data_IF_216026917224
#
_entry.id   IF_216026917224
#
_cell.length_a   1.000
_cell.length_b   1.000
_cell.length_c   1.000
_cell.angle_alpha   90.00
_cell.angle_beta   90.00
_cell.angle_gamma   90.00
#
_symmetry.space_group_name_H-M   'P 1'
#
loop_
_entity.id
_entity.type
_entity.pdbx_description
1 polymer ?
#
# COMPACT_ATOMS: atom_id res chain seq x y z
N UNK A 1 8.08 8.03 11.91
CA UNK A 1 7.30 6.55 12.14
C UNK A 1 7.84 5.89 13.22
N UNK A 2 7.27 6.13 13.98
CA UNK A 2 8.18 5.87 15.83
C UNK A 2 7.67 4.45 15.71
N UNK A 3 6.02 4.30 15.70
CA UNK A 3 6.02 2.84 15.47
C UNK A 3 6.20 1.74 14.91
N UNK A 4 6.39 2.35 13.16
CA UNK A 4 6.70 1.29 12.66
C UNK A 4 8.48 1.04 12.35
N UNK A 5 9.17 1.64 12.86
CA UNK A 5 10.60 1.56 12.68
C UNK A 5 11.42 0.61 13.10
N UNK A 6 10.92 -0.37 13.91
CA UNK A 6 11.56 -1.51 14.29
C UNK A 6 11.35 -2.77 12.74
N UNK A 7 10.22 -2.68 12.55
CA UNK A 7 9.69 -3.35 11.96
C UNK A 7 10.52 -3.13 9.68
N UNK A 8 10.10 -1.64 9.90
CA UNK A 8 11.11 -1.32 9.05
C UNK A 8 12.28 -1.51 8.89
N UNK A 9 13.32 -1.63 9.83
CA UNK A 9 14.64 -2.28 9.65
C UNK A 9 14.73 -3.73 8.89
N UNK A 10 13.35 -4.79 9.47
CA UNK A 10 13.99 -6.29 8.61
C UNK A 10 13.58 -5.51 7.66
N UNK A 11 12.99 -5.15 6.78
CA UNK A 11 12.59 -4.81 5.58
C UNK A 11 13.63 -4.47 4.54
N UNK A 12 14.93 -4.02 5.08
CA UNK A 12 15.68 -3.04 4.81
C UNK A 12 15.58 -1.37 4.56
N UNK A 13 14.61 -1.00 5.45
CA UNK A 13 14.02 0.05 4.98
C UNK A 13 13.93 0.81 3.94
N UNK A 14 12.31 0.13 3.25
CA UNK A 14 11.83 0.70 1.81
C UNK A 14 11.50 1.85 2.47
N UNK A 15 11.25 2.48 1.49
CA UNK A 15 10.57 4.24 1.24
C UNK A 15 8.85 4.15 1.93
N UNK A 16 8.74 5.08 3.11
CA UNK A 16 7.30 4.74 3.64
C UNK A 16 6.69 5.93 3.50
N UNK A 17 5.88 5.85 3.12
CA UNK A 17 4.82 7.18 3.17
C UNK A 17 3.50 7.22 4.20
N UNK A 18 3.59 7.16 5.91
CA UNK A 18 2.70 7.37 6.80
C UNK A 18 2.34 8.59 7.74
N UNK A 19 1.86 8.45 8.58
CA UNK A 19 1.42 9.41 9.51
C UNK A 19 2.20 9.15 10.95
N UNK A 20 2.03 10.37 11.66
CA UNK A 20 3.34 10.66 12.73
C UNK A 20 2.41 10.58 14.14
N UNK A 21 3.27 9.31 14.63
CA UNK A 21 2.55 9.90 16.42
C UNK A 21 3.81 11.64 16.91
N UNK A 22 3.08 11.92 17.73
CA UNK A 22 3.39 12.35 18.67
C UNK A 22 3.78 12.26 19.94
N UNK A 23 5.06 12.54 20.30
CA UNK A 23 5.73 12.11 22.18
C UNK A 23 5.95 12.93 23.12
N UNK A 24 5.64 12.74 24.08
CA UNK A 24 6.26 14.03 25.02
C UNK A 24 7.30 14.01 25.30
N UNK A 25 8.63 14.51 26.17
CA UNK A 25 9.90 14.33 26.72
C UNK A 25 9.86 13.15 27.44
N UNK A 26 9.15 12.60 27.90
CA UNK A 26 9.06 10.96 28.24
C UNK A 26 8.83 9.78 27.80
N UNK A 27 8.64 10.49 25.92
CA UNK A 27 8.47 9.19 25.24
C UNK A 27 7.10 8.93 25.33
N UNK A 28 6.43 9.12 26.22
CA UNK A 28 4.69 8.78 25.86
C UNK A 28 4.30 8.96 24.68
N UNK A 29 3.48 8.30 24.59
CA UNK A 29 2.51 8.39 23.17
C UNK A 29 1.30 9.23 23.78
N UNK A 30 1.25 10.71 23.07
CA UNK A 30 0.34 11.21 23.23
C UNK A 30 -1.24 12.29 22.64
N UNK A 31 -0.43 11.98 21.37
CA UNK A 31 -1.02 12.23 20.15
C UNK A 31 -0.61 11.86 18.82
N UNK A 32 -1.41 12.25 17.64
CA UNK A 32 -1.09 11.93 16.40
C UNK A 32 -1.51 12.39 15.73
N UNK A 33 -0.57 12.74 14.06
CA UNK A 33 -0.93 13.77 12.98
C UNK A 33 -0.72 12.72 11.67
N UNK A 34 -2.02 13.21 10.89
CA UNK A 34 -2.13 12.54 9.99
C UNK A 34 -1.83 13.69 9.47
N UNK A 35 -1.25 12.83 7.92
CA UNK A 35 -0.21 13.33 6.74
C UNK A 35 -1.00 14.30 6.13
N UNK A 36 -1.95 14.11 5.19
CA UNK A 36 -2.89 14.37 4.72
C UNK A 36 -4.26 13.74 4.07
N UNK A 37 -5.48 14.44 3.71
CA UNK A 37 -6.49 13.52 3.19
C UNK A 37 -6.34 12.31 2.15
N UNK A 38 -7.15 11.24 2.38
CA UNK A 38 -6.66 10.06 1.25
C UNK A 38 -5.08 9.66 0.90
N UNK A 39 -4.50 9.63 2.14
CA UNK A 39 -3.21 9.30 1.43
C UNK A 39 -2.23 8.79 0.81
N UNK A 40 -2.68 7.54 1.26
CA UNK A 40 -2.65 6.68 -0.27
C UNK A 40 -2.56 6.75 -1.53
N UNK A 41 -3.66 7.13 -1.79
CA UNK A 41 -4.13 7.72 -3.04
C UNK A 41 -3.61 9.00 -3.69
N UNK A 42 -3.24 9.87 -2.78
CA UNK A 42 -2.45 10.88 -3.05
C UNK A 42 -1.03 10.56 -3.32
N UNK A 43 -0.23 9.64 -2.58
CA UNK A 43 1.13 9.37 -3.78
C UNK A 43 1.10 8.48 -4.90
N UNK A 44 -0.04 7.69 -5.03
CA UNK A 44 -0.07 7.41 -6.36
C UNK A 44 -0.07 8.14 -7.10
N UNK A 45 -1.03 9.09 -7.16
CA UNK A 45 -1.13 10.81 -7.89
C UNK A 45 0.16 11.44 -8.46
N UNK A 46 0.97 11.28 -6.88
CA UNK A 46 2.43 11.85 -7.44
C UNK A 46 3.05 10.91 -7.81
N UNK A 47 2.83 9.93 -7.52
CA UNK A 47 3.56 8.68 -8.63
C UNK A 47 3.45 9.22 -10.21
N UNK A 48 1.99 8.84 -10.71
CA UNK A 48 1.50 9.67 -11.92
C UNK A 48 1.95 11.03 -12.31
N UNK A 49 2.04 11.66 -11.61
CA UNK A 49 2.98 13.57 -12.07
C UNK A 49 4.26 13.29 -11.83
N UNK A 50 4.71 12.47 -11.68
CA UNK A 50 6.04 11.63 -12.34
C UNK A 50 6.62 11.09 -13.68
N UNK A 51 5.43 10.70 -13.99
CA UNK A 51 5.06 9.85 -15.04
C UNK A 51 5.81 8.35 -14.72
N UNK A 52 5.04 7.99 -13.55
CA UNK A 52 5.26 6.00 -13.06
C UNK A 52 4.11 5.56 -13.48
N UNK A 53 4.45 4.49 -13.92
CA UNK A 53 3.13 3.57 -14.22
C UNK A 53 3.47 3.01 -12.50
N UNK A 54 2.07 2.84 -11.78
CA UNK A 54 2.09 2.15 -10.73
C UNK A 54 1.19 1.01 -10.18
N UNK A 55 1.48 -0.26 -9.88
CA UNK A 55 0.99 -1.20 -9.48
C UNK A 55 0.99 -1.81 -7.75
N UNK A 56 -0.38 -1.56 -7.72
CA UNK A 56 -0.76 -1.08 -5.96
C UNK A 56 -1.02 -2.70 -5.24
N UNK A 57 -0.51 -2.85 -4.09
CA UNK A 57 -1.43 -3.88 -3.49
C UNK A 57 -1.87 -3.63 -2.24
N UNK A 58 -3.02 -4.29 -1.53
CA UNK A 58 -3.51 -3.93 0.18
C UNK A 58 -4.91 -4.78 0.29
N UNK A 59 -5.22 -5.31 1.34
CA UNK A 59 -5.86 -5.77 2.18
C UNK A 59 -7.06 -5.29 2.95
N UNK A 60 -7.17 -4.08 2.29
CA UNK A 60 -9.01 -4.22 2.86
C UNK A 60 -9.27 -2.63 2.48
N UNK A 61 -10.11 -2.09 3.09
CA UNK A 61 -11.58 -1.21 2.97
C UNK A 61 -10.37 0.33 2.64
N UNK A 62 -9.55 0.50 3.64
CA UNK A 62 -8.53 1.72 3.34
C UNK A 62 -7.55 2.03 1.96
N UNK A 63 -7.38 0.84 1.57
CA UNK A 63 -7.15 0.57 0.09
C UNK A 63 -7.22 0.74 -0.89
N UNK A 64 -8.25 0.59 -0.68
CA UNK A 64 -9.12 0.68 -2.14
C UNK A 64 -9.17 1.70 -2.91
N UNK A 65 -9.43 3.13 -2.18
CA UNK A 65 -8.89 4.20 -2.96
C UNK A 65 -7.25 4.15 -3.50
N UNK A 66 -6.51 4.06 -2.70
CA UNK A 66 -5.02 3.74 -3.87
C UNK A 66 -5.29 2.57 -4.92
N UNK A 67 -5.59 1.55 -5.06
CA UNK A 67 -5.87 0.46 -5.74
C UNK A 67 -6.43 0.49 -6.91
N UNK A 68 -7.42 1.73 -6.58
CA UNK A 68 -8.45 2.12 -7.68
C UNK A 68 -7.66 3.49 -8.35
N UNK A 69 -6.99 4.32 -8.00
CA UNK A 69 -6.31 5.39 -8.83
C UNK A 69 -4.72 4.73 -9.47
N UNK A 70 -4.49 3.30 -8.82
CA UNK A 70 -3.23 2.95 -9.50
C UNK A 70 -3.95 2.12 -10.85
N UNK A 71 -2.80 2.26 -11.92
CA UNK A 71 -2.93 1.49 -13.49
C UNK A 71 -3.20 -0.02 -13.25
N UNK A 72 -2.85 -0.73 -11.87
CA UNK A 72 -3.27 -1.93 -11.39
C UNK A 72 -3.74 -2.00 -9.75
N UNK A 73 -4.51 -2.47 -9.32
CA UNK A 73 -4.95 -3.01 -7.71
C UNK A 73 -5.09 -4.57 -7.99
N UNK A 74 -4.70 -4.37 -7.03
CA UNK A 74 -4.27 -6.34 -6.79
C UNK A 74 -4.88 -5.96 -4.74
N UNK A 75 -5.85 -6.86 -4.69
CA UNK A 75 -5.68 -7.81 -3.50
C UNK A 75 -5.47 -8.80 -2.85
N UNK A 76 -4.37 -8.25 -1.60
CA UNK A 76 -3.53 -9.56 -1.06
C UNK A 76 -4.03 -9.71 0.10
N UNK A 77 -4.47 -11.35 -0.01
CA UNK A 77 -4.87 -11.71 1.91
C UNK A 77 -6.00 -10.73 2.35
N UNK A 78 -7.38 -10.33 1.27
CA UNK A 78 -8.42 -9.45 1.56
C UNK A 78 -9.21 -10.35 2.54
N UNK A 79 -10.41 -9.71 3.08
CA UNK A 79 -11.49 -10.39 3.53
C UNK A 79 -12.46 -10.45 3.09
N UNK A 80 -13.26 -11.65 2.95
CA UNK A 80 -14.51 -12.09 1.79
C UNK A 80 -15.05 -11.00 1.32
N UNK A 81 -15.33 -10.34 2.23
CA UNK A 81 -16.58 -9.35 2.31
C UNK A 81 -16.19 -8.07 0.95
N UNK A 82 -14.83 -7.52 1.32
CA UNK A 82 -14.04 -6.58 0.32
C UNK A 82 -13.83 -7.50 -0.98
N UNK A 83 -13.50 -8.40 -1.18
CA UNK A 83 -13.10 -9.41 -2.52
C UNK A 83 -14.45 -9.33 -3.14
N UNK A 84 -15.39 -9.39 -2.56
CA UNK A 84 -17.13 -8.95 -3.20
C UNK A 84 -17.33 -7.81 -3.39
N UNK A 85 -16.87 -6.78 -2.98
CA UNK A 85 -17.47 -5.59 -3.17
C UNK A 85 -16.21 -4.93 -4.09
N UNK A 86 -15.43 -5.31 -4.18
CA UNK A 86 -14.24 -5.08 -5.47
C UNK A 86 -14.15 -6.23 -6.35
N UNK A 87 -14.68 -6.38 -6.79
CA UNK A 87 -14.46 -7.71 -7.49
C UNK A 87 -13.26 -7.10 -8.90
N UNK A 88 -13.47 -6.11 -8.83
CA UNK A 88 -12.28 -5.24 -10.34
C UNK A 88 -11.18 -5.80 -10.16
N UNK A 89 -10.63 -6.03 -8.85
CA UNK A 89 -9.41 -6.47 -8.73
C UNK A 89 -9.06 -8.10 -8.11
N UNK A 90 -8.19 -8.62 -9.19
CA UNK A 90 -7.54 -9.63 -8.81
C UNK A 90 -7.74 -9.83 -7.05
N UNK A 91 -7.75 -11.30 -6.57
CA UNK A 91 -7.35 -11.06 -5.48
C UNK A 91 -6.61 -12.81 -4.92
N UNK A 92 -5.61 -12.82 -4.40
CA UNK A 92 -4.62 -13.49 -4.02
C UNK A 92 -4.43 -14.17 -2.85
N UNK A 93 -4.06 -15.20 -1.95
CA UNK A 93 -3.58 -14.93 -0.78
C UNK A 93 -2.32 -15.80 -0.51
N UNK A 94 -1.67 -15.75 -1.19
CA UNK A 94 -0.12 -16.19 -1.42
C UNK A 94 0.96 -15.36 -1.91
N UNK A 95 2.35 -15.62 -1.61
CA UNK A 95 3.08 -14.18 -2.02
C UNK A 95 3.48 -15.01 -3.56
N UNK A 96 3.23 -16.12 -3.94
CA UNK A 96 3.80 -16.40 -5.08
C UNK A 96 2.32 -16.18 -5.83
N UNK A 97 1.70 -16.39 -5.62
CA UNK A 97 0.45 -15.78 -6.51
C UNK A 97 0.13 -14.16 -6.61
N UNK A 98 0.87 -13.46 -5.51
CA UNK A 98 0.99 -11.88 -5.40
C UNK A 98 2.30 -11.62 -6.12
N UNK A 99 3.26 -12.38 -6.59
CA UNK A 99 4.72 -12.12 -7.38
C UNK A 99 4.05 -12.00 -8.88
N UNK A 100 2.82 -13.08 -9.09
CA UNK A 100 2.33 -13.85 -10.66
C UNK A 100 1.62 -12.49 -11.05
N UNK A 101 0.40 -11.94 -9.93
CA UNK A 101 -0.21 -11.04 -10.58
C UNK A 101 0.79 -9.48 -11.02
N UNK A 102 1.96 -9.32 -9.87
CA UNK A 102 2.58 -8.20 -10.07
C UNK A 102 3.05 -8.59 -11.38
N UNK A 103 3.64 -9.33 -11.87
CA UNK A 103 4.02 -9.82 -13.36
C UNK A 103 3.16 -9.56 -14.31
N UNK A 104 1.98 -10.33 -14.53
CA UNK A 104 1.06 -10.19 -15.51
C UNK A 104 0.43 -8.76 -15.45
N UNK A 105 0.48 -7.80 -14.54
CA UNK A 105 0.23 -6.53 -14.31
C UNK A 105 1.24 -5.10 -14.86
N UNK A 106 2.23 -5.93 -15.19
CA UNK A 106 3.47 -5.51 -15.69
C UNK A 106 3.22 -5.23 -17.21
N UNK A 107 4.17 -4.24 -18.01
CA UNK A 107 4.19 -4.00 -19.14
C UNK A 107 5.40 -4.63 -19.56
N UNK A 108 6.24 -4.88 -18.91
CA UNK A 108 7.51 -5.53 -19.02
C UNK A 108 7.70 -7.07 -19.21
N UNK A 109 8.42 -7.60 -19.86
CA UNK A 109 8.35 -9.21 -20.09
C UNK A 109 9.37 -9.74 -19.11
N UNK A 110 8.42 -9.80 -17.88
CA UNK A 110 9.08 -10.17 -16.45
C UNK A 110 8.03 -11.70 -16.48
N UNK A 111 9.05 -12.43 -15.73
CA UNK A 111 8.45 -13.49 -15.08
C UNK A 111 9.40 -14.08 -13.70
N UNK A 112 8.55 -14.58 -12.68
CA UNK A 112 8.84 -15.29 -11.54
C UNK A 112 9.94 -16.47 -11.78
#
# INVERSE_FOLDING_TARGET
YEFSHPLMRQLDFPTLFCHRLVTDENGAIIDYKLRQEDPKRQCVMAFHGLNYRVIASGDSYNDTTMLSEADAGILFKAPDKVIEEFPQFPSVTSYDELKQEFCKASNRAISV
#
